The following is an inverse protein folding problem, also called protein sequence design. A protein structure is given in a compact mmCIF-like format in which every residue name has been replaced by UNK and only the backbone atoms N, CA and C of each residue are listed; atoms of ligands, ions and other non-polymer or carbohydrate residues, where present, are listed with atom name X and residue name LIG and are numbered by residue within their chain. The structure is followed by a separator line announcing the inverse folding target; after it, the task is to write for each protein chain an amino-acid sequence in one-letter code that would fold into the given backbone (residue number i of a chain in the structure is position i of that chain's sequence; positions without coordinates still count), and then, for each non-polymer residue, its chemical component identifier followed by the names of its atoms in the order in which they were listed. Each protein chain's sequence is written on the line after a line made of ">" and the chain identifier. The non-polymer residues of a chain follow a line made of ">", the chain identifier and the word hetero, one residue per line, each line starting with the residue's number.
data_IF_878401032757
#
_entry.id   IF_878401032757
#
_cell.length_a   1.000
_cell.length_b   1.000
_cell.length_c   1.000
_cell.angle_alpha   90.00
_cell.angle_beta   90.00
_cell.angle_gamma   90.00
#
_symmetry.space_group_name_H-M   'P 1'
#
loop_
_entity.id
_entity.type
_entity.pdbx_description
1 polymer ?
#
# COMPACT_ATOMS: atom_id res chain seq x y z
N UNK A 1 2.39 -15.05 -19.10
CA UNK A 1 1.36 -13.85 -20.11
C UNK A 1 2.64 -13.68 -20.94
N UNK A 2 3.73 -12.95 -20.99
CA UNK A 2 5.24 -12.19 -21.51
C UNK A 2 5.67 -13.55 -22.38
N UNK A 3 6.18 -14.93 -22.03
CA UNK A 3 6.16 -15.54 -22.57
C UNK A 3 5.52 -16.55 -23.98
N UNK A 4 3.92 -15.82 -23.56
CA UNK A 4 2.79 -16.86 -23.92
C UNK A 4 2.58 -15.98 -25.48
N UNK A 5 3.12 -14.37 -25.35
CA UNK A 5 2.64 -13.41 -26.65
C UNK A 5 3.43 -14.03 -27.80
N UNK A 6 4.46 -14.66 -28.03
CA UNK A 6 5.32 -15.43 -29.02
C UNK A 6 5.14 -16.50 -29.45
N UNK A 7 4.30 -17.63 -28.37
CA UNK A 7 4.45 -19.03 -28.43
C UNK A 7 3.45 -19.14 -29.62
N UNK A 8 3.89 -20.20 -30.25
CA UNK A 8 3.09 -21.10 -31.31
C UNK A 8 1.77 -21.63 -30.89
N UNK A 9 0.53 -20.99 -31.28
CA UNK A 9 -0.79 -21.31 -30.75
C UNK A 9 -1.29 -20.73 -29.66
N UNK A 10 -1.90 -21.37 -28.82
CA UNK A 10 -3.03 -20.48 -27.91
C UNK A 10 -2.78 -21.00 -26.60
N UNK A 11 -2.60 -20.06 -25.41
CA UNK A 11 -2.27 -20.17 -23.98
C UNK A 11 -3.53 -19.89 -23.47
N UNK A 12 -3.86 -20.51 -22.04
CA UNK A 12 -5.07 -20.24 -21.15
C UNK A 12 -4.41 -20.15 -20.10
N UNK A 13 -4.25 -19.32 -19.09
CA UNK A 13 -4.09 -19.35 -17.68
C UNK A 13 -5.25 -19.55 -17.00
N UNK A 14 -5.57 -20.61 -15.75
CA UNK A 14 -6.87 -20.37 -15.36
C UNK A 14 -6.36 -20.22 -13.93
N UNK A 15 -7.46 -19.60 -13.40
CA UNK A 15 -6.70 -18.93 -11.80
C UNK A 15 -5.72 -18.07 -12.04
N UNK A 16 -5.86 -16.84 -12.71
CA UNK A 16 -5.13 -15.72 -12.66
C UNK A 16 -5.35 -14.59 -11.84
N UNK A 17 -4.39 -14.26 -11.95
CA UNK A 17 -4.19 -12.83 -10.99
C UNK A 17 -4.94 -12.17 -11.87
N UNK A 18 -5.73 -11.05 -10.69
CA UNK A 18 -6.43 -9.82 -11.50
C UNK A 18 -6.35 -8.64 -11.19
N UNK A 19 -5.12 -8.40 -10.29
CA UNK A 19 -4.18 -7.00 -10.07
C UNK A 19 -4.03 -6.06 -11.19
N UNK A 20 -4.54 -4.72 -11.15
CA UNK A 20 -4.59 -3.71 -11.95
C UNK A 20 -3.09 -4.22 -12.88
N UNK A 21 -2.25 -4.33 -12.30
CA UNK A 21 -0.73 -4.25 -12.99
C UNK A 21 -0.79 -5.32 -14.24
N UNK A 22 -1.55 -6.81 -13.70
CA UNK A 22 -1.94 -7.71 -15.03
C UNK A 22 -2.23 -6.48 -16.02
N UNK A 23 -3.50 -6.42 -15.73
CA UNK A 23 -4.14 -5.70 -16.71
C UNK A 23 -3.59 -5.06 -17.39
N UNK A 24 -2.59 -3.96 -16.98
CA UNK A 24 -2.34 -2.99 -17.40
C UNK A 24 -0.50 -3.53 -18.06
N UNK A 25 -0.07 -4.74 -18.08
CA UNK A 25 0.71 -5.37 -18.60
C UNK A 25 -0.08 -5.96 -20.27
N UNK A 26 -1.10 -6.45 -19.93
CA UNK A 26 -1.81 -7.01 -20.81
C UNK A 26 -2.39 -6.06 -22.11
N UNK A 27 -2.16 -4.76 -21.37
CA UNK A 27 -3.52 -3.50 -22.24
C UNK A 27 -1.77 -3.36 -23.18
N UNK A 28 -0.79 -3.05 -22.21
CA UNK A 28 0.48 -2.47 -23.03
C UNK A 28 1.14 -3.70 -23.85
N UNK A 29 0.67 -4.98 -24.07
CA UNK A 29 1.21 -5.77 -24.70
C UNK A 29 0.10 -5.51 -26.04
N UNK A 30 -0.80 -5.60 -25.65
CA UNK A 30 -1.89 -5.19 -26.82
C UNK A 30 -2.18 -4.11 -28.05
N UNK A 31 -1.45 -3.11 -27.05
CA UNK A 31 -1.31 -1.96 -27.85
C UNK A 31 0.24 -2.23 -28.43
N UNK A 32 0.91 -3.12 -28.70
CA UNK A 32 1.97 -3.50 -29.27
C UNK A 32 2.02 -4.53 -30.31
N UNK A 33 0.08 -4.96 -30.37
CA UNK A 33 -0.21 -6.10 -31.41
C UNK A 33 -0.34 -7.52 -31.11
N UNK A 34 -0.48 -7.92 -29.34
CA UNK A 34 -0.68 -9.06 -29.06
C UNK A 34 -2.37 -8.79 -29.14
N UNK A 35 -2.54 -10.74 -28.91
CA UNK A 35 -3.71 -11.03 -29.09
C UNK A 35 -4.29 -11.72 -27.57
N UNK A 36 -4.23 -10.52 -26.16
CA UNK A 36 -4.42 -11.21 -24.87
C UNK A 36 -5.89 -10.86 -24.62
N UNK A 37 -6.77 -11.66 -24.20
CA UNK A 37 -8.16 -11.13 -23.63
C UNK A 37 -8.51 -12.00 -22.29
N UNK A 38 -9.38 -11.53 -21.36
CA UNK A 38 -9.68 -12.12 -19.74
C UNK A 38 -8.48 -11.31 -19.02
N UNK A 39 -7.97 -10.50 -19.15
CA UNK A 39 -7.08 -9.57 -18.23
C UNK A 39 -7.80 -8.84 -17.40
N UNK A 40 -8.03 -9.03 -16.05
CA UNK A 40 -8.51 -9.07 -14.66
C UNK A 40 -9.84 -10.15 -14.35
N UNK A 41 -9.42 -11.27 -14.69
CA UNK A 41 -10.61 -12.26 -14.87
C UNK A 41 -10.13 -13.42 -14.23
N UNK A 42 -10.22 -14.64 -13.43
CA UNK A 42 -10.06 -15.07 -13.79
C UNK A 42 -9.15 -16.74 -14.62
N UNK A 43 -9.51 -15.80 -16.24
CA UNK A 43 -9.05 -16.82 -17.34
C UNK A 43 -8.64 -15.99 -18.16
N UNK A 44 -6.92 -16.07 -18.15
CA UNK A 44 -6.75 -15.05 -19.37
C UNK A 44 -6.35 -16.44 -20.18
N UNK A 45 -6.66 -15.49 -21.68
CA UNK A 45 -6.46 -16.09 -23.01
C UNK A 45 -5.39 -15.22 -23.95
N UNK A 46 -4.56 -16.21 -24.51
CA UNK A 46 -3.27 -15.76 -25.37
C UNK A 46 -3.14 -16.18 -26.52
N UNK A 47 -3.16 -15.90 -27.54
CA UNK A 47 -3.06 -16.40 -29.10
C UNK A 47 -1.29 -15.56 -29.30
N UNK A 48 -0.51 -16.88 -29.45
CA UNK A 48 0.60 -15.91 -29.75
C UNK A 48 0.96 -15.52 -31.19
N UNK A 49 1.74 -13.94 -31.40
CA UNK A 49 1.48 -13.69 -32.49
C UNK A 49 3.35 -13.93 -32.91
N UNK A 50 3.43 -13.56 -34.81
CA UNK A 50 4.76 -13.58 -35.01
C UNK A 50 5.72 -12.07 -34.56
N UNK A 51 5.12 -11.14 -34.77
CA UNK A 51 5.68 -9.69 -33.73
C UNK A 51 5.01 -8.93 -33.22
N UNK A 52 5.22 -8.15 -32.51
CA UNK A 52 4.84 -6.86 -31.92
C UNK A 52 5.59 -5.52 -32.35
N UNK A 53 5.02 -4.96 -32.24
CA UNK A 53 5.73 -3.11 -33.06
C UNK A 53 6.06 -2.27 -31.65
N UNK A 54 7.04 -1.64 -31.38
CA UNK A 54 7.05 -0.69 -30.85
C UNK A 54 5.93 0.38 -30.43
N UNK A 55 5.33 0.73 -28.91
CA UNK A 55 4.88 2.02 -28.81
C UNK A 55 4.92 2.94 -27.94
N UNK A 56 4.04 3.58 -27.71
CA UNK A 56 4.19 4.77 -26.23
C UNK A 56 3.05 4.45 -25.48
N UNK A 57 3.16 4.38 -24.12
CA UNK A 57 2.31 3.95 -23.30
C UNK A 57 2.27 4.25 -22.00
N UNK A 58 1.26 5.06 -21.37
CA UNK A 58 1.05 5.06 -19.90
C UNK A 58 1.09 4.18 -18.99
N UNK A 59 2.03 4.53 -17.82
CA UNK A 59 1.62 3.35 -16.90
C UNK A 59 0.70 3.78 -16.04
N UNK A 60 -0.02 3.03 -15.52
CA UNK A 60 -1.46 3.17 -14.22
C UNK A 60 -0.17 3.46 -13.43
N UNK A 61 -1.48 4.32 -12.78
CA UNK A 61 -1.02 4.82 -11.08
C UNK A 61 -0.83 4.03 -10.20
N UNK A 62 0.30 4.24 -9.24
CA UNK A 62 -0.29 3.33 -8.04
C UNK A 62 -0.61 3.31 -6.91
N UNK A 63 -1.53 2.35 -7.10
CA UNK A 63 -2.63 2.01 -6.22
C UNK A 63 -1.91 1.63 -4.76
N UNK A 64 -0.84 1.35 -4.53
CA UNK A 64 -0.23 1.09 -2.97
C UNK A 64 0.74 2.51 -2.64
N UNK A 65 1.04 3.37 -3.33
CA UNK A 65 1.09 4.40 -3.19
C UNK A 65 -0.24 5.77 -2.55
N UNK A 66 -0.77 5.41 -3.83
CA UNK A 66 -1.85 6.47 -3.54
C UNK A 66 -2.50 5.83 -1.68
N UNK A 67 -2.92 4.53 -1.69
CA UNK A 67 -3.47 3.64 -0.64
C UNK A 67 -2.88 3.94 0.48
N UNK A 68 -1.63 4.12 0.88
CA UNK A 68 -0.53 4.82 1.96
C UNK A 68 -0.72 5.87 2.51
N UNK A 69 -0.95 6.88 1.18
CA UNK A 69 -1.28 8.62 1.66
C UNK A 69 -2.93 8.85 2.42
N UNK A 70 -3.97 7.60 1.53
CA UNK A 70 -5.41 7.76 2.01
C UNK A 70 -5.08 7.54 3.90
N UNK A 71 -4.56 5.88 4.03
CA UNK A 71 -4.01 5.51 5.52
C UNK A 71 -3.11 6.81 6.26
N UNK A 72 -2.62 7.35 5.62
CA UNK A 72 -2.01 8.59 6.70
C UNK A 72 -2.67 9.82 6.60
N UNK A 73 -3.50 9.95 5.62
CA UNK A 73 -4.20 11.12 6.29
C UNK A 73 -5.21 10.58 7.14
N UNK A 74 -6.14 9.60 7.31
CA UNK A 74 -6.97 8.78 8.79
C UNK A 74 -6.50 8.55 9.55
N UNK A 75 -4.56 8.56 9.89
CA UNK A 75 -4.34 8.27 10.82
C UNK A 75 -3.76 9.27 11.43
N UNK A 76 -3.51 10.48 10.61
CA UNK A 76 -2.71 12.13 11.10
C UNK A 76 -4.54 12.98 11.42
N UNK A 77 -5.13 12.81 10.99
CA UNK A 77 -6.87 13.14 10.93
C UNK A 77 -6.65 14.31 10.28
N UNK A 78 -6.04 14.28 8.93
CA UNK A 78 -5.89 15.24 7.96
C UNK A 78 -7.12 15.66 7.06
N UNK A 79 -6.77 16.06 6.17
CA UNK A 79 -7.52 16.02 5.08
C UNK A 79 -6.53 17.01 3.55
N UNK A 80 -6.58 15.89 2.74
CA UNK A 80 -5.96 15.58 1.58
C UNK A 80 -6.89 15.48 0.02
N UNK A 81 -6.14 15.84 -1.12
CA UNK A 81 -6.70 15.49 -2.30
C UNK A 81 -5.38 14.30 -2.55
N UNK A 82 -5.49 13.47 -3.61
CA UNK A 82 -4.57 12.39 -4.02
C UNK A 82 -5.63 12.66 -5.21
N UNK A 83 -4.42 13.21 -6.63
CA UNK A 83 -4.76 13.08 -7.94
C UNK A 83 -3.79 12.10 -8.78
N UNK A 84 -4.14 12.04 -9.87
CA UNK A 84 -3.68 11.10 -10.98
C UNK A 84 -3.77 9.74 -9.75
N UNK A 85 -5.27 9.20 -9.75
CA UNK A 85 -5.25 7.77 -9.32
C UNK A 85 -6.42 7.24 -10.32
N UNK A 86 -6.88 5.88 -10.04
CA UNK A 86 -7.84 5.51 -10.53
C UNK A 86 -9.28 4.92 -8.97
N UNK A 87 -10.00 5.33 -9.41
CA UNK A 87 -10.35 5.13 -7.52
C UNK A 87 -11.27 3.67 -7.48
N UNK A 88 -11.08 2.69 -8.88
CA UNK A 88 -11.57 1.32 -9.04
C UNK A 88 -10.75 0.70 -8.65
N UNK A 89 -9.29 1.06 -8.57
CA UNK A 89 -8.31 0.44 -7.98
C UNK A 89 -7.94 0.09 -6.60
N UNK A 90 -8.98 1.15 -6.28
CA UNK A 90 -8.96 1.34 -4.53
C UNK A 90 -9.66 1.46 -3.96
N UNK A 91 -10.88 0.37 -4.14
CA UNK A 91 -12.25 -0.06 -3.57
C UNK A 91 -11.97 -0.66 -2.41
N UNK A 92 -11.34 -1.83 -2.69
CA UNK A 92 -10.92 -2.15 -1.17
C UNK A 92 -10.29 -1.97 0.20
N UNK A 93 -9.63 -0.52 -0.08
CA UNK A 93 -9.17 0.07 1.20
C UNK A 93 -9.89 1.15 1.28
N UNK A 94 -10.41 1.90 0.29
CA UNK A 94 -11.53 2.88 0.41
C UNK A 94 -12.87 2.26 1.02
N UNK A 95 -13.55 0.68 0.97
CA UNK A 95 -14.17 0.31 1.68
C UNK A 95 -14.07 0.29 3.12
N UNK A 96 -12.71 0.20 3.59
CA UNK A 96 -12.22 -0.23 4.82
C UNK A 96 -12.03 1.01 5.41
N UNK A 97 -11.92 2.03 4.93
CA UNK A 97 -11.66 3.26 5.08
C UNK A 97 -12.98 4.31 5.47
N UNK A 98 -13.77 3.63 4.54
CA UNK A 98 -15.18 4.14 5.06
C UNK A 98 -15.82 3.31 6.13
N UNK A 99 -15.68 2.22 6.09
CA UNK A 99 -16.02 1.00 7.33
C UNK A 99 -15.32 2.19 8.89
N UNK A 100 -14.06 2.35 8.76
CA UNK A 100 -13.96 2.97 10.06
C UNK A 100 -14.48 4.36 9.87
N UNK A 101 -15.12 5.04 9.08
CA UNK A 101 -15.92 6.28 9.67
C UNK A 101 -14.73 7.08 8.57
N UNK A 102 -14.27 7.24 7.89
CA UNK A 102 -12.99 8.43 7.30
C UNK A 102 -13.97 8.41 6.12
N UNK A 103 -14.04 9.93 5.83
CA UNK A 103 -14.56 10.65 4.86
C UNK A 103 -13.95 10.72 3.68
N UNK A 104 -14.67 10.01 2.59
CA UNK A 104 -13.99 9.93 0.89
C UNK A 104 -15.04 10.54 0.13
N UNK A 105 -14.61 11.50 -0.84
CA UNK A 105 -15.23 11.79 -1.93
C UNK A 105 -14.33 11.66 -3.21
N UNK A 106 -15.03 11.08 -4.42
CA UNK A 106 -14.24 10.89 -5.72
C UNK A 106 -14.41 11.66 -6.61
N UNK A 107 -13.27 12.24 -7.14
CA UNK A 107 -13.49 13.06 -8.49
C UNK A 107 -12.69 13.37 -9.72
N UNK A 108 -13.28 11.97 -10.50
CA UNK A 108 -12.80 11.41 -11.57
C UNK A 108 -11.83 10.41 -11.65
N UNK A 109 -10.44 11.30 -11.54
CA UNK A 109 -9.21 10.77 -11.15
C UNK A 109 -8.24 10.57 -10.20
N UNK A 110 -8.86 11.66 -9.41
CA UNK A 110 -8.63 12.01 -7.69
C UNK A 110 -9.72 11.60 -7.02
N UNK A 111 -9.02 11.67 -5.41
CA UNK A 111 -10.48 11.68 -4.58
C UNK A 111 -9.40 12.20 -3.10
N UNK A 112 -10.26 12.81 -2.54
CA UNK A 112 -10.10 13.65 -1.33
C UNK A 112 -10.87 12.53 -0.20
N UNK A 113 -9.75 12.94 0.71
CA UNK A 113 -9.66 11.99 1.69
C UNK A 113 -9.54 12.74 3.12
N UNK A 114 -10.25 12.83 3.98
CA UNK A 114 -10.35 13.71 5.05
C UNK A 114 -11.01 12.97 6.41
N UNK A 115 -10.47 13.40 7.49
CA UNK A 115 -11.05 13.08 8.64
C UNK A 115 -12.51 13.36 9.24
N UNK A 116 -13.95 12.82 9.07
CA UNK A 116 -14.76 13.33 9.18
C UNK A 116 -15.81 13.16 10.78
N UNK A 117 -15.18 11.92 11.21
CA UNK A 117 -15.61 11.61 12.69
C UNK A 117 -14.26 10.65 13.42
N UNK A 118 -15.21 10.29 14.77
CA UNK A 118 -13.82 9.16 15.41
C UNK A 118 -13.68 8.21 14.76
N UNK A 119 -12.89 7.44 14.65
CA UNK A 119 -12.78 6.30 13.52
C UNK A 119 -12.76 5.45 14.65
N UNK A 120 -13.67 4.25 14.32
CA UNK A 120 -13.92 2.52 14.99
C UNK A 120 -12.96 1.92 14.00
N UNK A 121 -12.69 1.08 15.08
CA UNK A 121 -11.83 -0.43 15.26
C UNK A 121 -12.91 -1.19 13.82
N UNK A 122 -11.86 -1.46 13.17
CA UNK A 122 -12.25 -2.48 11.95
C UNK A 122 -11.24 -3.87 11.70
N UNK A 123 -11.64 -5.35 11.39
CA UNK A 123 -10.65 -6.54 10.71
C UNK A 123 -11.23 -6.52 9.34
N UNK A 124 -9.58 -7.04 9.19
CA UNK A 124 -8.84 -6.79 7.23
C UNK A 124 -8.25 -8.06 7.55
N UNK A 125 -8.56 -8.92 6.55
CA UNK A 125 -7.96 -10.09 5.95
C UNK A 125 -7.78 -9.65 4.22
N UNK A 126 -6.08 -9.97 4.34
CA UNK A 126 -5.46 -9.81 2.72
C UNK A 126 -6.03 -11.09 1.89
N UNK A 127 -6.16 -10.54 0.71
CA UNK A 127 -6.54 -11.37 -0.23
C UNK A 127 -6.09 -11.12 -1.33
N UNK A 128 -6.21 -11.83 -2.53
CA UNK A 128 -5.32 -11.64 -3.97
C UNK A 128 -6.70 -10.50 -4.49
N UNK A 129 -6.33 -9.76 -5.50
CA UNK A 129 -7.32 -8.84 -6.00
C UNK A 129 -8.25 -9.36 -6.27
N UNK A 130 -9.21 -8.87 -6.62
CA UNK A 130 -9.93 -7.46 -5.51
C UNK A 130 -10.27 -7.44 -3.96
N UNK A 131 -9.68 -8.16 -3.31
CA UNK A 131 -9.30 -8.22 -2.05
C UNK A 131 -8.55 -7.11 -1.65
N UNK A 132 -8.86 -6.81 -0.02
CA UNK A 132 -7.48 -6.04 0.65
C UNK A 132 -6.12 -6.19 0.18
N UNK A 133 -5.49 -5.41 -0.54
CA UNK A 133 -4.04 -5.80 -1.18
C UNK A 133 -3.04 -6.16 0.69
N UNK A 134 -2.31 -6.95 0.94
CA UNK A 134 -1.14 -7.63 1.63
C UNK A 134 -0.14 -6.25 1.45
N UNK A 135 0.33 -5.15 0.34
CA UNK A 135 1.03 -4.04 0.59
C UNK A 135 0.91 -3.11 1.09
N UNK A 136 -0.93 -3.22 1.51
CA UNK A 136 -1.49 -1.82 2.42
C UNK A 136 -1.63 -2.79 4.23
N UNK A 137 -1.57 -3.16 4.27
CA UNK A 137 -1.96 -3.81 5.31
C UNK A 137 -1.06 -3.65 6.37
N UNK A 138 0.34 -3.18 5.99
CA UNK A 138 1.21 -2.83 7.07
C UNK A 138 1.02 -1.02 7.53
N UNK A 139 0.82 -0.35 6.73
CA UNK A 139 0.18 0.72 6.65
C UNK A 139 -1.15 0.69 7.73
N UNK A 140 -1.70 0.03 7.26
CA UNK A 140 -3.38 0.11 7.97
C UNK A 140 -3.05 -0.54 9.58
N UNK A 141 -1.98 -1.53 9.46
CA UNK A 141 -1.75 -1.98 10.90
C UNK A 141 -1.68 -0.72 11.93
N UNK A 142 -0.51 0.30 11.19
CA UNK A 142 -0.46 0.99 11.98
C UNK A 142 -1.62 2.61 12.40
N UNK A 143 -2.43 2.36 11.61
CA UNK A 143 -4.25 3.20 11.75
C UNK A 143 -4.42 2.42 12.93
N UNK A 144 -4.87 0.99 12.97
CA UNK A 144 -5.51 0.68 13.93
C UNK A 144 -4.93 0.57 14.82
N UNK A 145 -3.44 0.85 15.68
CA UNK A 145 -2.84 0.86 16.46
C UNK A 145 -3.33 1.60 17.14
N UNK A 146 -3.22 3.05 16.90
CA UNK A 146 -3.59 4.03 16.86
C UNK A 146 -5.35 4.38 17.05
N UNK A 147 -6.21 3.45 17.09
CA UNK A 147 -7.17 3.54 17.01
C UNK A 147 -8.54 2.63 18.40
N UNK A 148 -8.95 3.20 19.00
CA UNK A 148 -9.36 3.15 20.28
C UNK A 148 -10.66 1.47 20.15
N UNK A 149 -9.62 0.19 20.69
CA UNK A 149 -10.55 -0.60 20.27
C UNK A 149 -9.58 -2.22 20.15
N UNK A 150 -10.33 -2.39 19.88
CA UNK A 150 -10.08 -4.28 19.58
C UNK A 150 -9.68 -4.91 17.92
N UNK A 151 -8.74 -4.94 16.99
CA UNK A 151 -8.84 -5.48 15.57
C UNK A 151 -7.96 -6.25 15.34
N UNK A 152 -8.55 -7.14 14.12
CA UNK A 152 -7.76 -7.85 13.69
C UNK A 152 -7.34 -8.15 12.48
N UNK A 153 -5.70 -8.00 12.01
CA UNK A 153 -5.24 -8.49 10.70
C UNK A 153 -5.01 -9.57 10.27
N UNK A 154 -5.17 -10.06 9.45
CA UNK A 154 -5.22 -11.93 8.93
C UNK A 154 -4.55 -11.84 7.56
N UNK A 155 -2.76 -11.99 7.42
CA UNK A 155 -2.28 -11.95 6.31
C UNK A 155 -2.78 -13.08 5.55
N UNK A 156 -3.32 -13.47 4.67
CA UNK A 156 -3.84 -14.21 3.80
C UNK A 156 -3.13 -14.94 2.38
N UNK A 157 -2.35 -13.89 1.95
CA UNK A 157 -0.95 -13.48 0.59
C UNK A 157 0.08 -14.26 1.01
N UNK A 158 0.94 -13.27 1.88
CA UNK A 158 2.59 -13.48 2.61
C UNK A 158 2.83 -14.76 3.55
N UNK A 159 3.57 -15.28 3.85
CA UNK A 159 4.06 -16.14 4.86
C UNK A 159 4.67 -15.36 6.02
N UNK A 160 4.93 -14.40 6.17
CA UNK A 160 6.41 -13.67 6.99
C UNK A 160 5.86 -12.12 6.86
N UNK A 161 5.10 -11.55 7.03
CA UNK A 161 4.65 -9.69 6.63
C UNK A 161 4.89 -8.94 7.88
N UNK A 162 4.62 -9.68 9.13
CA UNK A 162 4.63 -9.03 10.82
C UNK A 162 6.00 -8.72 10.86
N UNK A 163 6.87 -8.66 10.51
CA UNK A 163 8.28 -7.78 11.42
C UNK A 163 8.45 -6.71 11.33
N UNK A 164 7.57 -5.51 11.06
CA UNK A 164 7.88 -4.27 11.46
C UNK A 164 6.75 -4.55 12.78
N UNK A 165 5.95 -5.60 13.20
CA UNK A 165 5.40 -5.26 14.18
C UNK A 165 5.94 -5.05 15.80
N UNK A 166 7.34 -5.44 15.37
CA UNK A 166 8.26 -5.28 16.84
C UNK A 166 8.35 -3.90 16.89
N UNK A 167 8.74 -3.14 15.75
CA UNK A 167 9.39 -1.61 15.41
C UNK A 167 8.30 -0.96 16.03
N UNK A 168 7.11 -0.74 15.64
CA UNK A 168 5.77 -0.61 16.09
C UNK A 168 5.61 -0.57 17.76
N UNK A 169 5.92 -1.83 17.85
CA UNK A 169 5.90 -1.99 19.84
C UNK A 169 6.78 -1.24 20.36
N UNK A 170 8.42 -1.18 20.09
CA UNK A 170 9.10 -0.40 20.59
C UNK A 170 8.79 0.93 20.57
N UNK A 171 7.46 1.65 19.64
CA UNK A 171 7.17 3.19 19.67
C UNK A 171 5.55 3.38 20.72
N UNK A 172 5.39 1.28 21.56
CA UNK A 172 4.23 1.75 22.60
C UNK A 172 2.99 0.57 22.43
N UNK A 173 3.06 0.34 20.45
CA UNK A 173 1.71 -0.14 19.81
C UNK A 173 1.79 -1.42 20.84
N UNK A 174 0.11 -1.59 21.42
CA UNK A 174 -0.21 -3.11 21.86
C UNK A 174 -0.79 -3.96 20.91
N UNK A 175 0.31 -4.61 19.78
CA UNK A 175 -0.30 -5.50 19.14
C UNK A 175 0.39 -6.64 19.37
N UNK A 176 -0.25 -7.83 19.35
CA UNK A 176 0.16 -9.48 19.61
C UNK A 176 -0.11 -9.77 17.82
N UNK A 177 1.11 -11.00 17.64
CA UNK A 177 1.31 -11.55 16.43
C UNK A 177 1.49 -13.18 16.53
N UNK A 178 0.91 -13.37 15.24
CA UNK A 178 1.67 -14.54 14.82
C UNK A 178 2.28 -14.63 13.40
N UNK A 179 2.80 -15.50 12.85
CA UNK A 179 3.11 -15.21 10.97
C UNK A 179 1.60 -15.05 10.25
N UNK A 180 0.80 -15.25 10.41
CA UNK A 180 -0.70 -15.58 9.86
C UNK A 180 -1.43 -13.91 10.02
N UNK A 181 -1.42 -13.67 11.71
CA UNK A 181 -2.64 -13.19 12.25
C UNK A 181 -1.81 -11.92 13.14
N UNK A 182 -2.14 -10.61 12.99
CA UNK A 182 -2.01 -9.89 14.48
C UNK A 182 -3.31 -9.21 15.18
N UNK A 183 -3.16 -9.30 16.38
CA UNK A 183 -4.67 -8.75 17.44
C UNK A 183 -3.92 -7.04 18.10
N UNK A 184 -4.77 -6.36 17.70
CA UNK A 184 -4.25 -4.87 18.06
C UNK A 184 -5.06 -4.65 19.26
N UNK A 185 -4.79 -4.16 20.11
CA UNK A 185 -5.54 -2.93 21.22
C UNK A 185 -5.02 -1.64 21.13
N UNK A 186 -6.11 -0.76 20.15
CA UNK A 186 -5.47 0.26 19.47
C UNK A 186 -5.38 1.54 21.01
N UNK A 187 -4.13 1.77 20.60
CA UNK A 187 -3.60 2.80 22.03
C UNK A 187 -3.35 4.28 21.36
N UNK A 188 -3.43 5.57 21.57
CA UNK A 188 -4.10 6.89 21.09
C UNK A 188 -2.63 7.43 21.14
N UNK A 189 -2.04 6.59 21.81
CA UNK A 189 -0.27 7.42 22.41
C UNK A 189 1.01 6.43 21.93
N UNK A 190 0.85 6.61 20.51
CA UNK A 190 2.32 6.58 20.43
C UNK A 190 3.62 7.32 20.62
N UNK A 191 4.99 6.78 20.74
CA UNK A 191 6.04 7.48 21.48
C UNK A 191 7.19 7.63 20.37
N UNK A 192 7.38 8.48 20.15
CA UNK A 192 8.76 8.47 18.88
C UNK A 192 9.91 7.74 19.63
N UNK A 193 10.85 6.95 18.90
CA UNK A 193 11.87 6.47 19.30
C UNK A 193 12.56 5.80 18.20
N UNK A 194 13.89 5.55 17.86
CA UNK A 194 14.65 4.95 16.62
C UNK A 194 14.01 3.35 16.28
N UNK A 195 13.79 3.36 14.97
CA UNK A 195 12.97 2.47 14.56
C UNK A 195 13.75 1.93 13.48
N UNK A 196 13.61 0.54 12.82
CA UNK A 196 14.59 -0.11 11.91
C UNK A 196 13.34 -0.19 10.32
N UNK A 197 13.20 -0.21 8.82
CA UNK A 197 12.76 -0.16 8.15
C UNK A 197 12.87 -1.53 7.84
N UNK A 198 11.83 -2.75 8.02
CA UNK A 198 12.13 -4.00 7.70
C UNK A 198 12.41 -4.10 5.96
N UNK A 199 11.43 -4.01 5.74
CA UNK A 199 10.94 -3.88 4.37
C UNK A 199 10.11 -2.20 3.56
N UNK A 200 9.93 -2.78 2.22
CA UNK A 200 9.68 -1.48 1.58
C UNK A 200 8.35 -0.77 2.32
N UNK A 201 6.96 -1.45 2.54
CA UNK A 201 5.98 -1.37 2.88
C UNK A 201 5.85 -0.69 4.78
N UNK A 202 6.79 -1.49 5.47
CA UNK A 202 6.54 -1.67 6.69
C UNK A 202 7.65 -0.23 6.97
N UNK A 203 8.42 0.21 6.12
CA UNK A 203 9.08 1.82 6.28
C UNK A 203 8.58 2.90 6.10
N UNK A 204 7.23 2.75 4.82
CA UNK A 204 5.93 3.60 4.93
C UNK A 204 5.45 3.29 6.03
N UNK A 205 5.10 2.23 6.32
CA UNK A 205 3.60 2.38 7.62
C UNK A 205 4.99 2.90 9.20
N UNK A 206 5.82 3.05 9.54
CA UNK A 206 6.96 3.26 10.31
C UNK A 206 7.12 5.10 10.33
N UNK A 207 6.76 5.51 9.01
CA UNK A 207 6.58 7.01 8.64
C UNK A 207 5.34 7.43 8.94
N UNK A 208 4.45 6.53 8.71
CA UNK A 208 2.76 6.75 9.41
C UNK A 208 3.00 6.74 10.88
N UNK A 209 3.42 6.15 11.32
CA UNK A 209 3.66 5.57 13.26
C UNK A 209 4.79 6.96 13.25
N UNK A 210 5.48 7.68 12.73
CA UNK A 210 6.35 8.46 13.22
C UNK A 210 5.44 9.84 13.09
N UNK A 211 4.61 10.07 12.56
CA UNK A 211 3.98 11.31 11.82
C UNK A 211 2.46 11.54 13.13
N UNK A 212 2.19 10.32 13.75
CA UNK A 212 1.19 10.57 15.19
C UNK A 212 1.50 10.33 16.11
N UNK A 213 3.08 9.89 16.35
CA UNK A 213 3.73 9.75 17.61
C UNK A 213 4.25 11.24 18.16
N UNK A 214 4.00 10.79 19.53
CA UNK A 214 4.50 12.07 20.41
C UNK A 214 6.19 12.19 20.76
N UNK A 215 6.78 12.86 19.87
CA UNK A 215 8.32 13.16 20.21
C UNK A 215 8.99 12.84 18.64
N UNK A 216 10.51 12.76 18.83
CA UNK A 216 11.21 12.23 17.44
C UNK A 216 10.77 11.05 17.40
N UNK A 217 10.69 10.70 16.25
CA UNK A 217 10.88 9.16 15.85
C UNK A 217 12.41 8.94 14.54
N UNK A 218 13.53 8.47 14.65
CA UNK A 218 14.39 8.34 13.49
C UNK A 218 14.19 6.91 13.13
N UNK A 219 14.04 6.81 11.80
CA UNK A 219 14.02 5.28 11.18
C UNK A 219 15.45 5.45 10.34
N UNK A 220 15.92 4.37 10.54
CA UNK A 220 16.88 3.75 9.98
C UNK A 220 16.25 3.33 8.73
N UNK A 221 17.45 2.53 7.68
CA UNK A 221 17.53 1.43 6.68
C UNK A 221 16.24 2.05 5.49
N UNK A 222 16.35 2.93 5.10
CA UNK A 222 15.16 3.81 4.66
C UNK A 222 15.72 3.38 2.96
N UNK A 223 16.66 2.84 2.53
CA UNK A 223 17.04 2.13 1.67
C UNK A 223 15.76 1.35 1.37
N UNK A 224 14.95 0.52 1.92
CA UNK A 224 14.13 0.12 1.78
C UNK A 224 12.68 0.83 1.36
N UNK A 225 12.76 2.21 1.38
CA UNK A 225 11.47 2.60 1.45
C UNK A 225 11.86 3.31 -0.54
N UNK A 226 12.89 3.53 -0.17
CA UNK A 226 13.58 4.44 -1.88
C UNK A 226 13.31 3.51 -2.98
N UNK A 227 13.20 2.61 -2.41
CA UNK A 227 12.58 1.06 -3.98
C UNK A 227 11.46 1.33 -4.32
N UNK A 228 10.40 1.79 -3.47
CA UNK A 228 9.12 1.85 -4.22
C UNK A 228 8.19 3.04 -3.88
N UNK A 229 8.86 4.04 -3.33
CA UNK A 229 8.34 5.35 -2.99
C UNK A 229 9.85 6.39 -3.41
N UNK A 230 9.27 7.24 -4.29
CA UNK A 230 10.00 8.24 -4.88
C UNK A 230 10.36 9.25 -3.84
N UNK A 231 11.05 10.05 -3.07
CA UNK A 231 11.26 10.70 -2.03
C UNK A 231 9.91 11.53 -1.07
N UNK A 232 9.66 10.53 -0.98
CA UNK A 232 8.28 10.13 0.01
C UNK A 232 8.30 11.50 0.91
N UNK A 233 9.56 11.45 1.83
CA UNK A 233 9.46 12.89 2.53
C UNK A 233 9.05 14.55 2.70
N UNK A 234 9.47 14.27 1.01
CA UNK A 234 8.94 15.45 -0.17
C UNK A 234 7.54 15.50 -0.05
N UNK A 235 6.59 15.00 -0.85
CA UNK A 235 5.56 14.82 -0.55
C UNK A 235 4.63 14.53 0.93
N UNK A 236 5.33 14.36 1.95
CA UNK A 236 5.02 14.14 2.93
C UNK A 236 5.22 15.91 3.89
N UNK A 237 6.57 16.58 3.37
CA UNK A 237 6.67 17.87 4.00
C UNK A 237 5.42 18.76 3.30
N UNK A 238 5.40 18.46 2.23
CA UNK A 238 4.16 18.95 1.17
C UNK A 238 2.79 19.35 1.73
N UNK A 239 2.34 18.07 2.70
CA UNK A 239 1.35 18.07 3.30
C UNK A 239 1.57 18.55 4.52
N UNK A 240 2.49 19.38 4.56
CA UNK A 240 2.90 19.97 6.10
C UNK A 240 3.36 19.10 7.25
N UNK A 241 3.82 17.97 6.77
CA UNK A 241 4.40 17.10 8.31
C UNK A 241 5.84 17.48 8.23
N UNK A 242 6.23 17.72 9.76
CA UNK A 242 7.94 18.29 10.51
C UNK A 242 8.16 16.72 10.07
N UNK A 243 9.23 15.94 8.79
CA UNK A 243 9.74 15.25 8.06
C UNK A 243 10.84 15.80 7.86
N UNK A 244 12.42 15.11 8.12
CA UNK A 244 13.42 15.36 7.00
C UNK A 244 14.35 13.87 7.11
N UNK A 245 14.88 14.11 5.62
CA UNK A 245 15.93 12.74 5.32
C UNK A 245 17.15 13.69 5.68
N UNK A 246 17.97 12.65 6.29
CA UNK A 246 19.37 13.40 7.06
C UNK A 246 20.04 12.13 6.95
N UNK A 247 21.51 12.38 6.60
CA UNK A 247 22.74 11.68 6.70
C UNK A 247 23.53 11.74 7.40
N UNK A 248 23.54 10.45 7.86
CA UNK A 248 24.62 10.03 9.16
C UNK A 248 25.48 10.32 8.94
N UNK A 249 26.24 11.67 9.45
CA UNK A 249 27.62 11.86 9.19
C UNK A 249 28.48 10.63 10.01
N UNK A 250 29.14 9.64 9.65
CA UNK A 250 30.28 8.72 10.22
C UNK A 250 31.28 9.65 10.91
N UNK A 251 31.38 9.28 12.17
CA UNK A 251 32.18 9.54 12.70
C UNK A 251 33.61 8.86 12.23
N UNK A 252 34.45 9.78 11.41
CA UNK A 252 36.05 9.34 11.37
C UNK A 252 36.54 8.92 12.24
N UNK A 253 36.68 7.85 13.12
CA UNK A 253 37.89 7.50 13.69
C UNK A 253 39.23 7.17 13.37
#
# INVERSE_FOLDING_TARGET
>A
MLAAVYAEGRTIIENAAKEPHIVDTANFLNSMGADIKGAGTDVIRINGVKELTGCTYKVIPDQIEAGTYMIAAAATKGDIIIDDIIPKHLEPVTAKLKEMGVGIEEYGDSMRVFYDKELVPVNIQTLPYPGFPTDLQQPMTVLLSSVNGESTVVEGVSEDRFKYVNEIRKMGASVEYTKKQAWIKGNPELKGTVVQATDLRAGAALIIAGLIANGLTEITDIHHIDRGYEHIENKFMNLGAKIKRVVKEEELI
#
